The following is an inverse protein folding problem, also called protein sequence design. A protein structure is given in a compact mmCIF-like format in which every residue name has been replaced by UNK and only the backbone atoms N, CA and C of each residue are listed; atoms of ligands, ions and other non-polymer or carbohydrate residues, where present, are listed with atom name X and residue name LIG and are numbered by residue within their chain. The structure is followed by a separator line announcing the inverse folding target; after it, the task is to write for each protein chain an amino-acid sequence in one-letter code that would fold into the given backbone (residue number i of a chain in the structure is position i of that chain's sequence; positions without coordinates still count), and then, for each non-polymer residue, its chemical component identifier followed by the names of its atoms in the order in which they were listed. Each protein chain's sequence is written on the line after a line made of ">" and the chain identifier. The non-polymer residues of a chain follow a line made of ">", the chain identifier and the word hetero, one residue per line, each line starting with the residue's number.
data_IF_559368727958
#
_entry.id   IF_559368727958
#
_cell.length_a   1.000
_cell.length_b   1.000
_cell.length_c   1.000
_cell.angle_alpha   90.00
_cell.angle_beta   90.00
_cell.angle_gamma   90.00
#
_symmetry.space_group_name_H-M   'P 1'
#
loop_
_entity.id
_entity.type
_entity.pdbx_description
1 polymer ?
#
# COMPACT_ATOMS: atom_id res chain seq x y z
N UNK A 1 10.42 24.38 -8.75
CA UNK A 1 8.88 25.19 -8.57
C UNK A 1 8.81 25.31 -7.10
N UNK A 2 7.95 26.85 -6.80
CA UNK A 2 7.84 27.26 -5.29
C UNK A 2 6.49 26.57 -5.45
N UNK A 3 6.34 25.75 -3.99
CA UNK A 3 4.88 25.35 -3.65
C UNK A 3 3.43 26.53 -3.24
N UNK A 4 2.61 26.57 -3.82
CA UNK A 4 1.75 27.30 -3.17
C UNK A 4 1.55 27.49 -1.69
N UNK A 5 1.29 27.83 -1.10
CA UNK A 5 1.29 28.09 0.44
C UNK A 5 0.54 27.28 1.25
N UNK A 6 -0.86 28.10 0.33
CA UNK A 6 -2.52 27.12 0.81
C UNK A 6 -2.24 25.50 1.11
N UNK A 7 -1.19 25.19 0.12
CA UNK A 7 -1.30 23.64 -0.15
C UNK A 7 -0.43 22.98 1.14
N UNK A 8 0.27 24.58 1.88
CA UNK A 8 1.54 23.89 2.98
C UNK A 8 0.92 22.36 3.91
N UNK A 9 -0.71 22.58 4.39
CA UNK A 9 -0.72 22.21 5.19
C UNK A 9 -0.93 20.05 5.14
N UNK A 10 -0.58 19.73 3.61
CA UNK A 10 -0.48 18.59 2.80
C UNK A 10 0.85 17.83 3.33
N UNK A 11 2.05 18.83 3.63
CA UNK A 11 3.11 18.37 4.06
C UNK A 11 3.78 18.12 5.55
N UNK A 12 2.46 18.82 6.92
CA UNK A 12 2.52 18.81 7.64
C UNK A 12 2.26 17.77 8.70
N UNK A 13 2.82 16.91 9.15
CA UNK A 13 2.50 15.70 10.32
C UNK A 13 0.72 15.61 11.16
N UNK A 14 0.92 14.46 10.78
CA UNK A 14 -1.17 14.15 11.01
C UNK A 14 -0.71 13.03 11.85
N UNK A 15 -1.11 12.84 13.48
CA UNK A 15 -1.41 12.24 14.39
C UNK A 15 -2.84 10.70 13.71
N UNK A 16 -2.41 9.90 13.52
CA UNK A 16 -3.48 8.99 13.59
C UNK A 16 -3.36 7.91 14.42
N UNK A 17 -4.25 7.98 15.55
CA UNK A 17 -4.19 7.19 16.77
C UNK A 17 -2.81 7.12 17.49
N UNK A 18 -1.80 5.96 17.75
CA UNK A 18 -1.10 6.11 18.03
C UNK A 18 0.58 6.40 17.28
N UNK A 19 0.02 6.75 16.36
CA UNK A 19 1.15 6.81 15.51
C UNK A 19 1.17 8.29 14.80
N UNK A 20 2.29 8.99 14.22
CA UNK A 20 2.14 10.19 13.89
C UNK A 20 2.73 10.15 11.97
N UNK A 21 1.78 10.28 11.01
CA UNK A 21 2.51 9.98 9.98
C UNK A 21 2.94 11.98 9.50
N UNK A 22 4.08 11.22 8.91
CA UNK A 22 4.86 12.88 8.46
C UNK A 22 4.47 13.67 7.40
N UNK A 23 3.22 13.14 6.77
CA UNK A 23 2.34 14.18 5.84
C UNK A 23 1.16 13.67 5.82
N UNK A 24 0.54 13.87 4.96
CA UNK A 24 -0.96 13.95 4.36
C UNK A 24 -1.37 13.01 3.61
N UNK A 25 -0.63 13.13 2.83
CA UNK A 25 -0.59 12.33 1.74
C UNK A 25 -0.87 10.57 2.12
N UNK A 26 -2.09 9.83 1.69
CA UNK A 26 -2.71 8.81 2.16
C UNK A 26 -2.73 7.89 0.87
N UNK A 27 -2.05 7.11 0.52
CA UNK A 27 -1.86 6.51 -0.96
C UNK A 27 -3.42 5.00 -0.21
N UNK A 28 -4.42 5.40 -0.99
CA UNK A 28 -5.51 4.20 -0.83
C UNK A 28 -5.07 3.10 -1.54
N UNK A 29 -5.85 1.58 -0.99
CA UNK A 29 -5.20 0.58 -1.71
C UNK A 29 -5.92 0.45 -3.17
N UNK A 30 -5.20 0.13 -4.07
CA UNK A 30 -5.19 -0.15 -5.55
C UNK A 30 -4.71 -1.64 -5.79
N UNK A 31 -5.40 -2.01 -6.54
CA UNK A 31 -5.69 -3.52 -6.71
C UNK A 31 -4.61 -3.35 -8.26
N UNK A 32 -3.47 -4.16 -8.21
CA UNK A 32 -2.57 -3.78 -9.79
C UNK A 32 -2.73 -5.24 -10.46
N UNK A 33 -3.17 -6.10 -9.94
CA UNK A 33 -3.16 -7.55 -10.60
C UNK A 33 -1.78 -8.34 -10.36
N UNK A 34 -0.97 -7.53 -9.69
CA UNK A 34 0.16 -8.46 -9.37
C UNK A 34 0.51 -9.52 -8.15
N UNK A 35 -0.46 -9.18 -7.61
CA UNK A 35 -0.38 -9.83 -5.84
C UNK A 35 -0.11 -11.15 -6.50
N UNK A 36 -1.38 -11.93 -7.12
CA UNK A 36 -1.10 -13.18 -7.15
C UNK A 36 -0.25 -13.82 -8.30
N UNK A 37 0.65 -13.48 -9.23
CA UNK A 37 1.36 -14.06 -9.92
C UNK A 37 2.77 -13.56 -9.68
N UNK A 38 2.64 -11.79 -8.74
CA UNK A 38 3.95 -11.60 -8.83
C UNK A 38 4.03 -10.90 -7.53
N UNK A 39 3.83 -11.35 -6.19
CA UNK A 39 3.95 -10.68 -5.22
C UNK A 39 5.20 -9.96 -4.53
N UNK A 40 6.32 -10.40 -5.29
CA UNK A 40 7.63 -9.26 -4.95
C UNK A 40 8.17 -8.04 -6.03
N UNK A 41 7.13 -8.15 -6.98
CA UNK A 41 6.90 -6.92 -7.94
C UNK A 41 5.80 -5.79 -7.11
N UNK A 42 4.79 -6.30 -6.68
CA UNK A 42 3.84 -5.67 -6.21
C UNK A 42 4.51 -4.95 -4.50
N UNK A 43 5.26 -5.85 -3.80
CA UNK A 43 6.01 -5.10 -2.54
C UNK A 43 6.88 -4.39 -3.28
N UNK A 44 7.52 -4.47 -4.37
CA UNK A 44 8.29 -3.37 -4.89
C UNK A 44 7.48 -2.27 -5.29
N UNK A 45 6.90 -2.33 -5.82
CA UNK A 45 6.16 -1.13 -5.88
C UNK A 45 5.85 -0.07 -4.86
N UNK A 46 4.77 -1.10 -3.79
CA UNK A 46 4.84 -0.25 -2.57
C UNK A 46 5.94 0.09 -2.22
N UNK A 47 6.94 0.15 -1.83
CA UNK A 47 8.47 0.13 -1.62
C UNK A 47 8.92 1.53 -2.21
N UNK A 48 8.58 1.60 -3.53
CA UNK A 48 8.77 2.72 -3.99
C UNK A 48 8.21 3.87 -4.34
N UNK A 49 6.73 4.03 -3.67
CA UNK A 49 6.15 4.83 -3.14
C UNK A 49 6.32 4.88 -1.66
N UNK A 50 7.04 4.09 -0.90
CA UNK A 50 6.90 4.72 0.54
C UNK A 50 8.44 5.61 0.18
N UNK A 51 9.27 5.57 -0.56
CA UNK A 51 10.90 6.15 -1.07
C UNK A 51 10.27 7.49 -1.61
N UNK A 52 9.42 7.58 -2.55
CA UNK A 52 8.73 9.06 -3.23
C UNK A 52 8.28 9.77 -1.75
N UNK A 53 7.75 9.41 -0.87
CA UNK A 53 7.13 10.22 0.68
C UNK A 53 5.91 10.32 0.65
N UNK A 54 5.22 9.25 0.31
CA UNK A 54 4.19 8.74 0.95
C UNK A 54 4.12 8.73 2.25
N UNK A 55 2.95 9.34 3.11
CA UNK A 55 3.34 9.09 4.52
C UNK A 55 2.32 7.99 5.37
N UNK A 56 1.52 7.39 4.39
CA UNK A 56 1.27 6.14 4.57
C UNK A 56 0.65 6.02 3.19
N UNK A 57 0.79 4.23 3.28
CA UNK A 57 0.38 4.01 1.87
C UNK A 57 -0.15 2.12 2.38
N UNK A 58 -1.46 1.94 1.87
CA UNK A 58 -2.13 0.74 1.88
C UNK A 58 -1.38 -0.18 0.76
N UNK A 59 -1.85 -1.47 1.00
CA UNK A 59 -1.69 -2.59 0.29
C UNK A 59 -2.95 -2.54 -0.70
N UNK A 60 -2.86 -3.68 -1.28
CA UNK A 60 -4.15 -3.81 -2.18
C UNK A 60 -4.98 -5.17 -1.70
N UNK A 61 -5.92 -5.30 -2.44
CA UNK A 61 -6.97 -6.45 -1.56
C UNK A 61 -6.00 -7.83 -1.05
N UNK A 62 -6.47 -8.74 -0.63
CA UNK A 62 -5.40 -9.69 -0.12
C UNK A 62 -6.11 -10.91 0.30
N UNK A 63 -6.18 -11.95 -0.56
CA UNK A 63 -7.29 -13.35 0.21
C UNK A 63 -6.49 -13.69 1.40
N UNK A 64 -7.61 -14.55 2.33
CA UNK A 64 -7.04 -14.82 3.61
C UNK A 64 -7.39 -15.87 3.49
N UNK A 65 -8.28 -16.82 2.53
CA UNK A 65 -8.58 -18.06 3.33
C UNK A 65 -8.94 -18.21 1.48
N UNK A 66 -8.72 -19.62 1.12
CA UNK A 66 -9.08 -20.11 -0.52
C UNK A 66 -10.21 -19.98 -0.48
N UNK A 67 -11.83 -19.93 0.71
CA UNK A 67 -13.59 -19.64 0.38
C UNK A 67 -13.12 -18.53 -0.18
N UNK A 68 -12.62 -17.33 0.54
CA UNK A 68 -13.03 -16.00 0.09
C UNK A 68 -12.59 -15.73 -1.04
N UNK A 69 -11.78 -16.75 -2.06
CA UNK A 69 -11.10 -16.03 -3.31
C UNK A 69 -12.31 -16.02 -4.12
N UNK A 70 -12.50 -15.07 -4.85
CA UNK A 70 -13.44 -14.64 -6.23
C UNK A 70 -12.67 -14.50 -7.60
N UNK A 71 -11.25 -13.72 -7.03
CA UNK A 71 -11.04 -13.99 -8.96
C UNK A 71 -9.41 -14.77 -8.76
N UNK A 72 -9.31 -15.82 -8.64
CA UNK A 72 -7.72 -16.67 -8.74
C UNK A 72 -6.50 -15.81 -9.08
N UNK A 73 -6.95 -15.50 -10.06
CA UNK A 73 -5.77 -14.72 -10.89
C UNK A 73 -5.50 -13.31 -10.40
N UNK A 74 -5.96 -12.28 -9.74
CA UNK A 74 -5.79 -10.95 -9.35
C UNK A 74 -5.53 -11.12 -7.89
N UNK A 75 -5.62 -11.15 -7.25
CA UNK A 75 -5.30 -11.09 -5.47
C UNK A 75 -4.00 -11.54 -5.07
N UNK A 76 -3.39 -11.23 -3.96
CA UNK A 76 -2.57 -11.79 -3.13
C UNK A 76 -2.86 -13.08 -1.94
N UNK A 77 -2.71 -13.80 -2.01
CA UNK A 77 -2.76 -14.56 -1.01
C UNK A 77 -2.24 -14.79 0.64
N UNK A 78 -2.36 -14.86 1.59
CA UNK A 78 -1.74 -14.98 2.66
C UNK A 78 -1.62 -16.74 3.49
N UNK A 79 -2.39 -17.60 2.56
CA UNK A 79 -2.18 -18.72 3.28
C UNK A 79 -0.53 -19.40 2.53
N UNK A 80 -0.19 -19.18 1.50
CA UNK A 80 0.73 -19.43 0.77
C UNK A 80 2.14 -18.86 1.15
N UNK A 81 3.08 -19.90 1.89
CA UNK A 81 4.25 -18.87 2.93
C UNK A 81 5.42 -17.94 1.61
N UNK A 82 5.21 -18.49 0.47
CA UNK A 82 6.11 -17.23 -0.24
C UNK A 82 5.44 -15.82 -0.53
N UNK A 83 4.24 -15.71 -0.72
CA UNK A 83 2.71 -14.64 -0.56
C UNK A 83 3.38 -13.98 0.82
N UNK A 84 2.77 -14.53 2.09
CA UNK A 84 2.99 -13.95 3.23
C UNK A 84 4.02 -13.13 3.90
N UNK A 85 5.22 -13.23 2.80
CA UNK A 85 6.35 -12.52 3.55
C UNK A 85 6.51 -10.95 2.48
N UNK A 86 5.73 -11.05 1.43
CA UNK A 86 5.62 -9.67 0.80
C UNK A 86 4.08 -8.93 0.89
N UNK A 87 3.45 -9.58 1.82
CA UNK A 87 2.31 -9.22 2.40
C UNK A 87 2.30 -8.40 3.46
#
# INVERSE_FOLDING_TARGET
>A
MARDPKYDILFEPIQIGPVTAPNRFFQVPHCNVLGHGRPGAEAANRAVKAEGGWGVICSQEVEIHPSSEITPTFEGRIWDEDRKSVV
#
